data_IF_766793967032
#
_entry.id   IF_766793967032
#
_cell.length_a   1.000
_cell.length_b   1.000
_cell.length_c   1.000
_cell.angle_alpha   90.00
_cell.angle_beta   90.00
_cell.angle_gamma   90.00
#
_symmetry.space_group_name_H-M   'P 1'
#
loop_
_entity.id
_entity.type
_entity.pdbx_description
1 polymer ?
#
# COMPACT_ATOMS: atom_id res chain seq x y z
N UNK A 1 -16.72 -29.45 -8.35
CA UNK A 1 -15.33 -30.02 -8.07
C UNK A 1 -15.08 -29.13 -6.43
N UNK A 2 -14.67 -29.10 -5.80
CA UNK A 2 -14.47 -29.07 -4.15
C UNK A 2 -13.07 -28.29 -3.84
N UNK A 3 -12.80 -27.50 -3.71
CA UNK A 3 -11.38 -26.63 -3.58
C UNK A 3 -11.23 -26.92 -1.92
N UNK A 4 -9.95 -27.16 -1.90
CA UNK A 4 -9.88 -27.16 -0.24
C UNK A 4 -9.57 -25.58 0.08
N UNK A 5 -8.82 -24.48 -0.34
CA UNK A 5 -9.04 -22.98 -0.37
C UNK A 5 -9.15 -22.46 -1.46
N UNK A 6 -10.18 -21.66 -1.28
CA UNK A 6 -10.48 -20.44 -2.64
C UNK A 6 -9.64 -18.66 -1.76
N UNK A 7 -9.64 -18.74 -2.27
CA UNK A 7 -9.11 -16.77 -2.28
C UNK A 7 -9.58 -15.79 -3.42
N UNK A 8 -9.77 -15.09 -2.98
CA UNK A 8 -10.44 -13.58 -3.53
C UNK A 8 -9.32 -12.63 -3.30
N UNK A 9 -9.07 -12.24 -4.29
CA UNK A 9 -8.30 -10.86 -4.69
C UNK A 9 -7.13 -11.48 -5.57
N UNK A 10 -6.64 -10.87 -6.62
CA UNK A 10 -5.45 -11.00 -7.57
C UNK A 10 -4.39 -10.22 -7.15
N UNK A 11 -4.71 -9.29 -5.74
CA UNK A 11 -3.61 -8.27 -5.15
C UNK A 11 -2.50 -8.85 -5.35
N UNK A 12 -1.51 -8.37 -4.43
CA UNK A 12 0.04 -8.81 -4.31
C UNK A 12 -0.33 -9.49 -2.97
N UNK A 13 -1.58 -9.24 -1.81
CA UNK A 13 -1.15 -10.15 -0.53
C UNK A 13 -2.42 -11.73 -0.84
N UNK A 14 -3.17 -11.49 -1.96
CA UNK A 14 -3.94 -12.71 -2.13
C UNK A 14 -3.28 -13.92 -2.95
N UNK A 15 -2.31 -13.19 -4.49
CA UNK A 15 -1.20 -13.69 -4.66
C UNK A 15 -0.10 -14.95 -3.95
N UNK A 16 0.26 -14.13 -2.78
CA UNK A 16 1.11 -14.45 -1.91
C UNK A 16 0.77 -15.20 -1.63
N UNK A 17 -0.75 -15.08 -0.84
CA UNK A 17 -1.15 -16.54 -0.01
C UNK A 17 -1.24 -17.53 -0.98
N UNK A 18 -2.38 -17.67 -1.77
CA UNK A 18 -2.30 -18.87 -2.69
C UNK A 18 -1.03 -19.28 -3.02
N UNK A 19 0.10 -18.67 -3.45
CA UNK A 19 1.58 -19.10 -3.82
C UNK A 19 2.16 -20.07 -2.53
N UNK A 20 2.21 -19.31 -1.21
CA UNK A 20 2.73 -20.02 -0.61
C UNK A 20 1.68 -21.18 0.33
N UNK A 21 0.26 -21.15 0.12
CA UNK A 21 -0.28 -22.23 0.58
C UNK A 21 -0.53 -23.29 -0.50
N UNK A 22 0.03 -23.33 -1.66
CA UNK A 22 0.37 -24.13 -3.22
C UNK A 22 1.83 -24.78 -2.59
N UNK A 23 2.68 -24.20 -2.30
CA UNK A 23 3.98 -24.67 -1.56
C UNK A 23 4.25 -25.56 -0.45
N UNK A 24 3.57 -24.66 0.47
CA UNK A 24 3.36 -25.50 1.61
C UNK A 24 2.77 -26.51 1.83
N UNK A 25 1.28 -26.96 0.88
CA UNK A 25 0.22 -27.96 0.42
C UNK A 25 0.32 -28.52 -0.84
N UNK A 26 1.08 -28.84 -1.16
CA UNK A 26 1.11 -29.22 -3.08
C UNK A 26 -0.23 -30.06 -3.45
N UNK A 27 -0.88 -31.50 -2.58
CA UNK A 27 -1.91 -31.97 -2.68
C UNK A 27 -3.01 -31.36 -2.72
N UNK A 28 -3.36 -30.09 -2.31
CA UNK A 28 -4.18 -29.13 -1.67
C UNK A 28 -5.09 -28.24 -2.94
N UNK A 29 -5.98 -28.87 -3.54
CA UNK A 29 -6.43 -27.92 -4.50
C UNK A 29 -6.80 -26.44 -4.19
N UNK A 30 -6.49 -25.22 -4.47
CA UNK A 30 -6.54 -23.87 -4.45
C UNK A 30 -7.00 -23.36 -5.53
N UNK A 31 -8.04 -22.26 -5.39
CA UNK A 31 -8.65 -21.36 -6.47
C UNK A 31 -8.25 -20.03 -5.98
N UNK A 32 -7.99 -19.15 -6.87
CA UNK A 32 -8.03 -17.62 -6.79
C UNK A 32 -8.71 -17.11 -7.63
N UNK A 33 -9.75 -16.22 -7.25
CA UNK A 33 -10.76 -15.79 -7.97
C UNK A 33 -9.83 -14.00 -8.09
N UNK A 34 -10.53 -13.85 -9.16
CA UNK A 34 -10.09 -12.06 -9.70
C UNK A 34 -11.12 -11.42 -10.49
N UNK A 35 -11.31 -9.90 -10.21
CA UNK A 35 -12.82 -9.82 -10.89
C UNK A 35 -11.80 -8.85 -12.30
N UNK A 36 -10.90 -8.92 -11.76
CA UNK A 36 -10.39 -7.76 -12.98
C UNK A 36 -9.81 -9.12 -14.52
N UNK A 37 -9.37 -8.43 -15.51
CA UNK A 37 -8.76 -9.58 -16.41
C UNK A 37 -7.15 -9.59 -16.58
N UNK A 38 -6.70 -8.42 -15.37
CA UNK A 38 -5.52 -8.80 -15.21
C UNK A 38 -5.11 -8.68 -13.68
N UNK A 39 -3.92 -9.23 -13.30
CA UNK A 39 -3.72 -8.89 -11.45
C UNK A 39 -2.98 -7.88 -11.35
N UNK A 40 -3.39 -7.21 -9.99
CA UNK A 40 -2.67 -6.20 -9.48
C UNK A 40 -3.23 -4.68 -10.43
N UNK A 41 -4.35 -5.01 -10.95
CA UNK A 41 -5.18 -3.89 -11.06
C UNK A 41 -5.21 -2.45 -10.36
N UNK A 42 -5.57 -2.85 -8.68
CA UNK A 42 -5.77 -1.94 -8.46
C UNK A 42 -4.50 -1.40 -7.01
N UNK A 43 -4.42 -1.66 -6.01
CA UNK A 43 -2.91 -0.47 -4.99
C UNK A 43 -2.32 -1.37 -5.39
N UNK A 44 -1.74 -2.52 -5.82
CA UNK A 44 -0.51 -3.08 -5.74
C UNK A 44 -0.41 -2.72 -7.14
N UNK A 45 -0.74 -2.28 -8.02
CA UNK A 45 -0.37 -1.83 -9.87
C UNK A 45 -0.03 0.01 -9.39
N UNK A 46 -0.56 0.16 -8.21
CA UNK A 46 -1.03 2.47 -7.64
C UNK A 46 0.32 2.37 -6.47
N UNK A 47 1.07 2.17 -6.71
CA UNK A 47 1.84 2.59 -5.47
C UNK A 47 3.59 3.18 -6.19
N UNK A 48 4.38 4.02 -4.80
CA UNK A 48 5.59 3.64 -4.95
C UNK A 48 6.38 3.03 -5.44
N UNK A 49 6.05 1.55 -5.58
CA UNK A 49 7.24 0.73 -5.92
C UNK A 49 8.33 0.36 -4.67
N UNK A 50 8.34 1.44 -3.61
CA UNK A 50 9.53 0.98 -2.34
C UNK A 50 9.26 -0.06 -1.70
N UNK A 51 10.15 -1.30 -1.03
CA UNK A 51 10.26 -1.94 -0.60
C UNK A 51 11.37 -1.09 0.69
N UNK A 52 10.21 -1.03 1.98
CA UNK A 52 10.18 -0.30 2.94
C UNK A 52 11.04 -1.03 4.05
N UNK A 53 11.67 -0.18 4.53
CA UNK A 53 12.33 -1.01 5.84
C UNK A 53 11.87 -0.66 7.01
N UNK A 54 10.61 -0.15 7.27
CA UNK A 54 9.81 -0.15 8.41
C UNK A 54 10.53 0.93 9.83
N UNK A 55 10.94 2.09 9.25
CA UNK A 55 11.49 3.28 10.04
C UNK A 55 10.23 3.59 11.08
N UNK A 56 9.09 3.98 10.98
CA UNK A 56 7.87 4.42 11.09
C UNK A 56 7.22 3.74 11.81
N UNK A 57 7.26 2.46 12.32
CA UNK A 57 6.33 1.59 12.86
C UNK A 57 6.68 1.73 14.24
N UNK A 58 5.49 1.36 15.11
CA UNK A 58 6.08 0.74 16.40
C UNK A 58 6.73 -0.33 17.29
N UNK A 59 7.41 -0.58 17.51
CA UNK A 59 8.16 -1.70 18.03
C UNK A 59 6.98 -2.78 18.45
N UNK A 60 7.03 -3.81 17.65
CA UNK A 60 6.49 -4.92 18.02
C UNK A 60 4.94 -5.20 17.48
N UNK A 61 4.64 -3.95 16.83
CA UNK A 61 3.90 -3.90 15.72
C UNK A 61 3.82 -5.19 14.87
N UNK A 62 2.26 -5.51 14.38
CA UNK A 62 2.33 -6.47 13.10
C UNK A 62 3.40 -6.31 12.20
N UNK A 63 3.14 -4.31 11.76
CA UNK A 63 3.47 -3.68 10.38
C UNK A 63 5.27 -4.01 10.53
N UNK A 64 5.83 -3.46 11.66
CA UNK A 64 7.21 -3.92 12.04
C UNK A 64 7.53 -5.07 11.97
N UNK A 65 6.98 -6.14 12.74
CA UNK A 65 7.64 -7.48 12.12
C UNK A 65 7.33 -7.88 10.63
N UNK A 66 6.17 -7.98 10.34
CA UNK A 66 5.94 -8.28 8.60
C UNK A 66 6.90 -7.33 7.61
N UNK A 67 7.06 -5.68 7.99
CA UNK A 67 7.57 -4.92 6.86
C UNK A 67 9.43 -5.99 7.19
N UNK A 68 10.01 -6.05 8.12
CA UNK A 68 11.16 -6.58 8.36
C UNK A 68 11.38 -8.23 8.26
N UNK A 69 10.65 -8.64 8.59
CA UNK A 69 10.80 -10.30 7.40
C UNK A 69 10.28 -9.71 5.95
N UNK A 70 9.34 -8.81 5.76
CA UNK A 70 9.13 -8.75 4.21
C UNK A 70 10.32 -8.22 3.48
N UNK A 71 11.31 -7.04 3.49
CA UNK A 71 12.25 -6.89 3.26
C UNK A 71 13.21 -8.11 2.74
N UNK A 72 13.44 -8.69 3.25
CA UNK A 72 14.50 -10.31 3.07
C UNK A 72 13.73 -10.51 2.34
N UNK A 73 12.53 -11.28 2.49
CA UNK A 73 11.71 -12.07 1.71
C UNK A 73 11.53 -11.57 0.09
N UNK A 74 11.28 -10.49 0.29
CA UNK A 74 10.71 -9.91 -1.49
C UNK A 74 12.19 -9.55 -2.02
N UNK A 75 13.09 -9.32 -1.55
CA UNK A 75 14.65 -9.39 -2.60
C UNK A 75 14.84 -10.88 -2.97
N UNK A 76 14.74 -12.02 -2.13
CA UNK A 76 15.17 -13.21 -2.30
C UNK A 76 14.14 -13.41 -3.32
N UNK A 77 12.77 -13.65 -3.34
CA UNK A 77 11.96 -13.56 -4.28
C UNK A 77 12.37 -13.17 -5.42
N UNK A 78 12.30 -11.73 -5.64
CA UNK A 78 13.32 -11.10 -6.82
C UNK A 78 14.43 -11.87 -7.13
N UNK A 79 15.57 -12.46 -6.38
CA UNK A 79 16.87 -12.83 -6.89
C UNK A 79 16.24 -13.94 -7.54
N UNK A 80 15.20 -15.00 -6.57
CA UNK A 80 14.91 -16.45 -7.41
C UNK A 80 14.27 -16.16 -8.50
N UNK A 81 13.71 -15.14 -8.84
CA UNK A 81 12.82 -15.45 -10.04
C UNK A 81 13.12 -14.02 -11.51
N UNK A 82 14.43 -13.90 -11.23
CA UNK A 82 14.38 -12.73 -11.97
C UNK A 82 13.65 -10.98 -11.65
N UNK A 83 13.39 -10.65 -11.02
CA UNK A 83 12.86 -9.66 -11.01
C UNK A 83 13.36 -8.22 -10.61
N UNK A 84 13.82 -7.86 -11.28
CA UNK A 84 15.00 -6.32 -11.03
C UNK A 84 14.80 -5.43 -10.11
N UNK A 85 15.50 -5.42 -9.12
CA UNK A 85 15.02 -3.93 -7.92
C UNK A 85 16.55 -3.59 -7.74
N UNK A 86 16.34 -2.30 -7.17
CA UNK A 86 17.47 -1.39 -7.14
C UNK A 86 17.42 -1.21 -5.46
N UNK A 87 18.69 -1.54 -4.68
CA UNK A 87 18.59 -0.72 -3.40
C UNK A 87 19.76 0.21 -3.59
N UNK A 88 18.64 1.30 -3.38
CA UNK A 88 19.16 2.91 -3.44
C UNK A 88 19.12 3.59 -2.04
N UNK A 89 18.48 2.65 -1.26
CA UNK A 89 18.73 3.32 0.08
C UNK A 89 17.63 4.59 0.18
N UNK A 90 17.58 5.01 1.08
CA UNK A 90 16.59 5.88 1.46
C UNK A 90 16.88 6.64 2.61
N UNK A 91 16.22 8.51 2.37
CA UNK A 91 17.05 9.56 3.15
C UNK A 91 15.53 10.30 3.77
N UNK A 92 16.01 10.22 4.97
CA UNK A 92 14.68 10.83 6.06
C UNK A 92 15.78 12.37 6.22
N UNK A 93 14.79 13.56 5.31
CA UNK A 93 15.55 15.32 5.69
C UNK A 93 14.92 15.56 6.74
N UNK A 94 15.65 16.44 7.29
CA UNK A 94 15.05 17.22 8.19
C UNK A 94 15.35 18.73 8.06
N UNK A 95 14.63 19.81 7.34
CA UNK A 95 14.72 20.87 7.02
C UNK A 95 14.63 22.08 8.08
N UNK A 96 13.87 21.89 9.06
CA UNK A 96 14.02 23.11 10.41
C UNK A 96 14.30 22.45 11.55
N UNK A 97 14.54 23.26 12.80
CA UNK A 97 14.56 22.55 14.04
C UNK A 97 13.78 21.58 14.98
N UNK A 98 12.59 21.75 14.90
CA UNK A 98 11.68 20.69 14.57
C UNK A 98 12.31 19.57 14.43
N UNK A 99 11.57 19.22 13.42
CA UNK A 99 12.10 17.98 12.72
C UNK A 99 13.55 17.25 12.78
N UNK A 100 14.35 18.42 13.54
CA UNK A 100 15.41 17.60 14.11
C UNK A 100 15.70 16.88 15.19
N UNK A 101 14.56 17.37 16.13
CA UNK A 101 14.42 16.67 17.08
C UNK A 101 13.42 15.25 17.16
N UNK A 102 12.38 15.48 15.75
CA UNK A 102 11.70 14.46 15.22
C UNK A 102 12.79 13.33 15.12
N UNK A 103 13.58 13.77 14.05
CA UNK A 103 14.61 13.13 13.74
C UNK A 103 15.69 11.77 14.62
N UNK A 104 16.05 12.80 15.89
CA UNK A 104 16.50 11.80 16.90
C UNK A 104 15.87 10.85 17.53
N UNK A 105 14.53 11.70 17.63
CA UNK A 105 13.78 10.38 18.37
C UNK A 105 12.93 9.39 16.98
N UNK A 106 13.21 9.50 15.78
CA UNK A 106 12.54 8.81 15.21
C UNK A 106 13.99 7.42 14.87
N UNK A 107 15.25 8.38 14.77
CA UNK A 107 16.31 7.42 15.24
C UNK A 107 16.23 6.40 16.24
N UNK A 108 16.04 6.46 17.38
CA UNK A 108 16.23 5.66 18.41
C UNK A 108 15.13 4.74 18.28
N UNK A 109 13.32 5.32 17.80
CA UNK A 109 12.38 4.47 17.25
C UNK A 109 13.44 2.98 16.25
N UNK A 110 14.16 3.56 15.12
CA UNK A 110 14.59 3.02 14.30
C UNK A 110 15.69 1.60 15.15
N UNK A 111 16.46 2.20 16.11
CA UNK A 111 17.50 1.30 16.91
C UNK A 111 16.75 0.02 17.21
N UNK A 112 15.42 0.81 18.16
CA UNK A 112 14.41 -0.64 19.13
C UNK A 112 14.04 -1.26 17.99
N UNK A 113 13.54 -0.92 16.93
CA UNK A 113 13.37 -1.75 16.01
C UNK A 113 14.35 -3.31 14.87
N UNK A 114 16.06 -2.42 15.22
CA UNK A 114 16.82 -3.36 15.20
C UNK A 114 16.79 -2.86 13.13
N UNK A 115 17.04 -1.80 13.13
CA UNK A 115 16.72 -1.23 11.53
C UNK A 115 18.23 -0.63 11.09
N UNK A 116 19.02 -1.09 10.39
CA UNK A 116 19.98 -0.33 10.16
C UNK A 116 20.63 1.01 9.46
N UNK A 117 20.43 2.01 10.22
CA UNK A 117 20.53 3.65 10.04
C UNK A 117 21.74 4.13 10.20
N UNK A 118 21.76 5.15 9.77
CA UNK A 118 22.70 6.36 9.94
C UNK A 118 22.64 7.50 10.11
N UNK A 119 22.73 8.34 11.20
CA UNK A 119 22.91 9.71 11.25
C UNK A 119 23.44 10.70 9.93
N UNK A 120 23.19 11.77 9.69
CA UNK A 120 24.07 12.45 8.70
C UNK A 120 23.64 13.51 9.14
N UNK A 121 24.92 14.23 9.11
CA UNK A 121 25.24 15.94 9.63
C UNK A 121 24.80 16.71 7.73
N UNK A 122 24.42 17.83 7.91
CA UNK A 122 23.95 18.62 6.76
C UNK A 122 25.15 18.60 5.58
N UNK A 123 26.40 18.23 6.08
CA UNK A 123 27.62 18.41 5.00
C UNK A 123 27.42 17.15 4.49
N UNK A 124 27.41 15.74 4.79
CA UNK A 124 27.09 14.41 4.75
C UNK A 124 26.00 14.47 3.58
N UNK A 125 25.07 14.53 4.13
CA UNK A 125 23.58 14.87 3.43
C UNK A 125 23.77 15.53 1.89
N UNK A 126 24.55 16.22 1.64
CA UNK A 126 25.03 17.44 0.81
C UNK A 126 26.17 16.44 0.09
N UNK A 127 26.82 15.57 0.48
CA UNK A 127 27.48 14.90 -0.32
C UNK A 127 27.39 14.04 -1.17
N UNK A 128 25.71 13.11 -0.18
CA UNK A 128 25.30 12.28 -0.98
C UNK A 128 24.36 12.36 -2.00
N UNK A 129 23.84 13.77 -1.65
CA UNK A 129 22.58 13.85 -2.29
C UNK A 129 23.11 15.78 -2.33
N UNK A 130 23.71 15.79 -3.35
CA UNK A 130 23.88 17.27 -4.04
C UNK A 130 22.33 18.63 -4.23
N UNK A 131 21.84 17.46 -4.53
CA UNK A 131 20.65 18.53 -4.83
C UNK A 131 19.46 18.84 -3.74
N UNK A 132 19.88 17.95 -2.46
CA UNK A 132 19.14 17.88 -1.64
C UNK A 132 19.41 18.95 -0.54
N UNK A 133 18.03 19.89 0.16
CA UNK A 133 18.81 21.12 1.33
C UNK A 133 18.34 20.15 2.50
N UNK A 134 19.11 20.49 3.42
CA UNK A 134 18.34 20.00 5.15
C UNK A 134 19.51 20.25 5.71
N UNK A 135 18.94 20.13 7.19
CA UNK A 135 20.19 20.35 8.43
C UNK A 135 20.16 19.38 8.99
N UNK A 136 20.29 17.97 8.20
CA UNK A 136 20.52 16.51 8.44
C UNK A 136 19.87 15.46 8.23
N UNK A 137 19.54 14.25 8.56
CA UNK A 137 18.74 13.29 8.29
C UNK A 137 19.12 11.88 8.75
N UNK A 138 18.30 10.73 8.49
CA UNK A 138 18.84 9.37 8.76
C UNK A 138 18.85 8.97 7.24
N UNK A 139 20.15 8.22 7.23
CA UNK A 139 20.03 6.96 6.09
C UNK A 139 19.37 5.86 6.08
N UNK A 140 18.73 5.20 5.56
CA UNK A 140 17.99 3.96 5.73
C UNK A 140 18.85 2.94 4.45
N UNK A 141 19.63 2.11 5.09
CA UNK A 141 19.98 1.67 3.76
C UNK A 141 19.88 0.21 2.80
N UNK A 142 18.78 -0.09 3.76
CA UNK A 142 17.56 -1.66 3.47
C UNK A 142 16.57 -0.92 2.39
N UNK A 143 16.29 -0.22 2.16
CA UNK A 143 15.44 0.68 1.37
C UNK A 143 15.52 0.40 0.10
N UNK A 144 14.55 -0.52 -0.87
CA UNK A 144 14.80 -0.44 -2.07
C UNK A 144 13.66 -0.05 -3.22
N UNK A 145 13.50 -0.45 -4.32
CA UNK A 145 12.63 0.30 -5.60
C UNK A 145 12.85 -1.14 -6.24
N UNK A 146 11.15 -1.61 -6.74
CA UNK A 146 10.97 -2.51 -7.49
C UNK A 146 9.25 -2.49 -7.93
N UNK A 147 9.38 -2.86 -9.06
CA UNK A 147 7.81 -3.51 -10.01
C UNK A 147 6.99 -4.02 -9.25
N UNK A 148 6.05 -4.32 -8.05
CA UNK A 148 5.56 -4.82 -7.77
C UNK A 148 4.62 -5.34 -8.40
N UNK A 149 3.89 -5.09 -9.30
CA UNK A 149 3.01 -5.62 -10.50
C UNK A 149 4.11 -6.70 -11.12
N UNK A 150 5.09 -6.68 -11.48
CA UNK A 150 6.27 -7.43 -12.03
C UNK A 150 6.19 -8.88 -11.01
N UNK A 151 6.44 -8.46 -9.58
CA UNK A 151 6.75 -9.30 -8.50
C UNK A 151 5.56 -10.28 -8.31
N UNK A 152 4.11 -9.38 -8.30
CA UNK A 152 3.11 -10.19 -8.49
C UNK A 152 2.74 -11.28 -9.18
N UNK A 153 3.14 -10.65 -10.46
CA UNK A 153 2.80 -11.63 -11.77
C UNK A 153 3.57 -12.78 -11.98
N UNK A 154 4.91 -12.80 -11.12
CA UNK A 154 5.80 -14.11 -10.76
C UNK A 154 5.40 -14.83 -10.08
N UNK A 155 4.76 -14.00 -8.73
CA UNK A 155 4.45 -15.38 -7.71
C UNK A 155 2.68 -15.78 -7.98
N UNK A 156 2.24 -15.38 -9.03
CA UNK A 156 1.19 -15.87 -9.95
C UNK A 156 1.51 -17.19 -11.07
N UNK A 157 2.60 -16.90 -11.82
CA UNK A 157 3.32 -17.71 -12.52
C UNK A 157 3.31 -19.04 -11.84
N UNK A 158 4.15 -18.96 -10.50
CA UNK A 158 4.77 -19.62 -9.49
C UNK A 158 3.79 -20.89 -9.22
N UNK A 159 2.23 -19.75 -8.81
CA UNK A 159 1.18 -20.64 -8.48
C UNK A 159 0.39 -21.18 -9.09
N UNK A 160 0.29 -21.02 -10.26
CA UNK A 160 -0.29 -21.86 -11.64
C UNK A 160 0.98 -22.71 -11.86
N UNK A 161 2.17 -22.88 -12.04
CA UNK A 161 3.03 -23.70 -12.36
C UNK A 161 2.82 -24.60 -10.90
N UNK A 162 2.70 -24.77 -10.05
CA UNK A 162 2.73 -26.07 -8.74
C UNK A 162 1.11 -26.27 -8.81
N UNK A 163 0.46 -25.87 -10.07
CA UNK A 163 -1.31 -26.58 -9.80
C UNK A 163 -2.06 -25.83 -9.07
N UNK A 164 -1.94 -24.76 -9.10
CA UNK A 164 -3.06 -23.73 -8.52
C UNK A 164 -4.24 -23.37 -9.58
N UNK A 165 -5.22 -23.27 -9.36
CA UNK A 165 -6.16 -22.69 -10.24
C UNK A 165 -6.35 -20.89 -10.48
N UNK A 166 -6.09 -20.39 -11.07
CA UNK A 166 -6.22 -18.61 -10.90
C UNK A 166 -7.23 -18.54 -11.91
N UNK A 167 -8.27 -17.77 -11.96
CA UNK A 167 -9.12 -17.08 -12.81
C UNK A 167 -9.52 -16.27 -12.26
N UNK A 168 -8.85 -15.22 -13.67
CA UNK A 168 -9.46 -13.78 -14.15
C UNK A 168 -10.89 -13.28 -14.32
N UNK A 169 -11.17 -12.43 -14.61
CA UNK A 169 -12.62 -11.57 -14.86
C UNK A 169 -13.80 -12.37 -14.43
N UNK A 170 -13.60 -13.10 -12.77
CA UNK A 170 -14.55 -13.85 -11.79
C UNK A 170 -14.98 -12.98 -10.77
N UNK A 171 -15.42 -11.53 -10.87
CA UNK A 171 -16.23 -11.11 -9.69
C UNK A 171 -16.99 -11.60 -9.11
N UNK A 172 -16.98 -12.02 -8.33
CA UNK A 172 -17.68 -12.32 -6.39
C UNK A 172 -18.24 -11.67 -6.25
N UNK A 173 -20.00 -11.62 -6.37
CA UNK A 173 -21.23 -11.53 -5.76
C UNK A 173 -21.70 -11.89 -4.33
N UNK A 174 -20.99 -13.32 -4.25
CA UNK A 174 -21.81 -13.68 -3.04
C UNK A 174 -21.18 -14.57 -2.33
N UNK A 175 -21.27 -14.77 -0.77
CA UNK A 175 -20.72 -15.88 -0.05
C UNK A 175 -21.41 -16.46 0.82
N UNK A 176 -21.64 -17.72 0.82
CA UNK A 176 -22.14 -18.36 2.70
C UNK A 176 -21.25 -19.38 3.02
N UNK A 177 -21.57 -19.59 4.00
CA UNK A 177 -20.75 -20.40 4.79
C UNK A 177 -21.94 -21.61 5.41
N UNK A 178 -21.34 -22.70 5.61
CA UNK A 178 -21.99 -23.90 6.17
C UNK A 178 -21.53 -24.16 7.44
N UNK A 179 -21.60 -25.65 7.84
CA UNK A 179 -21.10 -26.21 9.15
C UNK A 179 -20.04 -27.09 8.35
N UNK A 180 -20.10 -27.63 6.68
CA UNK A 180 -18.92 -28.37 6.16
C UNK A 180 -18.09 -27.80 5.20
N UNK A 181 -18.66 -26.30 4.25
CA UNK A 181 -18.50 -25.74 2.90
C UNK A 181 -18.07 -24.41 3.31
N UNK A 182 -17.81 -23.68 2.58
CA UNK A 182 -18.18 -22.10 2.13
C UNK A 182 -18.30 -22.43 0.16
N UNK A 183 -19.37 -21.24 -0.06
CA UNK A 183 -20.02 -21.09 -0.82
C UNK A 183 -19.93 -20.02 -1.56
N UNK A 184 -18.88 -19.95 -2.80
CA UNK A 184 -18.74 -18.28 -3.46
C UNK A 184 -19.48 -18.40 -4.49
N UNK A 185 -20.03 -17.31 -4.60
CA UNK A 185 -20.52 -16.92 -6.30
C UNK A 185 -20.30 -15.85 -6.89
N UNK A 186 -19.75 -15.77 -8.11
CA UNK A 186 -19.39 -15.06 -8.69
C UNK A 186 -19.81 -14.97 -10.57
N UNK A 187 -18.78 -13.39 -10.58
CA UNK A 187 -19.98 -13.26 -12.20
C UNK A 187 -18.85 -13.33 -13.05
N UNK A 188 -18.73 -14.60 -14.05
CA UNK A 188 -17.83 -15.01 -15.08
C UNK A 188 -18.61 -14.18 -16.33
N UNK A 189 -17.42 -13.34 -17.25
CA UNK A 189 -18.51 -12.45 -18.25
C UNK A 189 -19.98 -11.95 -18.19
N UNK A 190 -20.62 -11.92 -16.61
CA UNK A 190 -21.76 -11.84 -16.08
C UNK A 190 -22.64 -13.16 -15.86
N UNK A 191 -21.96 -14.02 -16.15
CA UNK A 191 -22.79 -15.35 -15.97
C UNK A 191 -22.54 -15.67 -14.67
N UNK A 192 -23.50 -16.13 -14.12
CA UNK A 192 -23.00 -16.58 -12.74
C UNK A 192 -22.42 -18.04 -12.66
N UNK A 193 -21.61 -18.16 -11.73
CA UNK A 193 -20.62 -19.38 -11.17
C UNK A 193 -20.71 -19.46 -9.99
N UNK A 194 -20.51 -21.02 -9.90
CA UNK A 194 -20.93 -21.51 -7.97
C UNK A 194 -19.27 -22.12 -7.82
N UNK A 195 -18.19 -21.55 -6.96
CA UNK A 195 -17.48 -22.24 -6.36
C UNK A 195 -17.80 -23.27 -4.65
N UNK A 196 -17.20 -24.57 -4.45
CA UNK A 196 -17.02 -24.75 -3.13
C UNK A 196 -15.74 -24.77 -2.63
N UNK A 197 -15.77 -24.36 -1.36
CA UNK A 197 -14.49 -25.00 -0.78
C UNK A 197 -14.40 -25.04 1.20
N UNK A 198 -13.55 -25.73 1.03
CA UNK A 198 -13.17 -26.37 2.49
C UNK A 198 -12.91 -24.77 3.93
N UNK A 199 -12.37 -24.03 2.93
CA UNK A 199 -12.30 -22.21 3.61
C UNK A 199 -12.11 -21.34 2.43
N UNK A 200 -11.97 -20.54 3.07
CA UNK A 200 -12.28 -18.84 2.40
C UNK A 200 -11.17 -18.11 2.93
N UNK A 201 -10.74 -17.56 1.95
CA UNK A 201 -9.43 -16.92 2.29
C UNK A 201 -9.86 -14.93 1.63
N UNK A 202 -9.95 -13.92 2.12
CA UNK A 202 -10.48 -12.63 1.41
C UNK A 202 -9.44 -11.83 1.70
N UNK A 203 -8.99 -11.59 0.23
CA UNK A 203 -7.95 -10.29 0.33
C UNK A 203 -7.94 -8.86 -0.85
N UNK A 204 -9.15 -8.45 -0.73
CA UNK A 204 -10.20 -7.78 -1.21
C UNK A 204 -9.86 -6.16 -1.45
N UNK A 205 -8.78 -5.90 -0.36
CA UNK A 205 -8.28 -4.63 -0.63
C UNK A 205 -8.80 -3.28 -0.16
N UNK A 206 -9.39 -2.51 -1.15
CA UNK A 206 -10.49 -1.65 -0.83
C UNK A 206 -11.71 -2.24 -0.52
N UNK A 207 -12.63 -3.47 -1.22
CA UNK A 207 -14.00 -4.07 -1.00
C UNK A 207 -13.96 -4.91 0.44
N UNK A 208 -12.63 -4.98 1.18
CA UNK A 208 -12.64 -5.58 2.30
C UNK A 208 -13.51 -5.87 3.06
N UNK A 209 -14.30 -4.76 3.70
CA UNK A 209 -15.09 -4.54 4.73
C UNK A 209 -16.83 -4.78 3.82
N UNK A 210 -17.02 -4.67 2.72
CA UNK A 210 -17.97 -5.18 1.85
C UNK A 210 -18.15 -6.72 1.39
N UNK A 211 -16.93 -6.85 1.50
CA UNK A 211 -16.46 -8.78 1.23
C UNK A 211 -16.70 -9.48 2.93
N UNK A 212 -16.43 -8.88 3.88
CA UNK A 212 -16.25 -9.16 5.04
C UNK A 212 -18.15 -9.49 5.91
N UNK A 213 -18.44 -8.73 5.07
CA UNK A 213 -20.19 -8.46 5.41
C UNK A 213 -20.90 -9.26 4.46
N UNK A 214 -20.73 -9.71 3.20
CA UNK A 214 -21.31 -10.59 2.65
C UNK A 214 -21.81 -11.76 3.26
N UNK A 215 -20.81 -12.36 4.01
CA UNK A 215 -20.90 -13.70 5.54
C UNK A 215 -21.41 -13.23 6.14
N UNK A 216 -21.99 -12.07 6.75
CA UNK A 216 -22.79 -11.72 7.44
C UNK A 216 -21.86 -11.28 8.94
N UNK A 217 -20.43 -11.17 8.77
CA UNK A 217 -19.47 -11.32 9.60
C UNK A 217 -19.50 -9.54 10.30
N UNK A 218 -19.91 -9.41 11.20
CA UNK A 218 -20.18 -7.61 12.16
C UNK A 218 -18.90 -7.06 12.05
N UNK A 219 -19.09 -6.06 11.21
CA UNK A 219 -17.82 -4.92 11.66
C UNK A 219 -17.91 -3.77 11.93
N UNK A 220 -16.69 -3.12 13.34
CA UNK A 220 -16.86 -1.77 13.36
C UNK A 220 -16.16 -1.08 12.73
N UNK A 221 -15.67 -1.52 11.32
CA UNK A 221 -15.26 -0.28 10.49
C UNK A 221 -16.13 -0.42 9.23
N UNK A 222 -15.28 0.90 8.35
CA UNK A 222 -15.45 0.88 6.77
C UNK A 222 -14.50 1.22 6.26
N UNK A 223 -14.09 0.63 4.97
CA UNK A 223 -13.13 1.49 3.98
C UNK A 223 -13.31 2.54 3.48
N UNK A 224 -12.24 3.85 4.01
CA UNK A 224 -12.94 5.10 3.31
C UNK A 224 -11.65 4.97 2.44
N UNK A 225 -11.87 5.50 1.16
CA UNK A 225 -10.69 6.03 0.30
C UNK A 225 -10.24 6.76 0.23
N UNK A 226 -8.45 6.93 0.88
CA UNK A 226 -7.73 8.16 0.50
C UNK A 226 -7.18 7.90 -0.67
N UNK A 227 -6.88 8.77 -1.93
CA UNK A 227 -6.51 9.46 -3.14
C UNK A 227 -5.09 9.52 -3.05
N UNK A 228 -3.75 9.24 -3.28
CA UNK A 228 -2.39 9.85 -3.62
C UNK A 228 -2.41 10.28 -4.62
N UNK A 229 -2.12 11.53 -4.68
CA UNK A 229 -1.88 12.16 -6.43
C UNK A 229 -0.55 11.88 -6.50
N UNK A 230 0.07 11.83 -7.47
CA UNK A 230 1.56 11.79 -7.57
C UNK A 230 1.55 13.06 -9.42
N UNK A 231 2.75 13.33 -8.90
CA UNK A 231 3.78 13.47 -10.12
C UNK A 231 5.06 13.33 -10.57
N UNK A 232 5.48 12.73 -11.93
CA UNK A 232 6.17 12.66 -12.60
C UNK A 232 7.13 14.16 -12.72
N UNK A 233 8.74 14.08 -12.72
CA UNK A 233 9.54 15.30 -12.82
C UNK A 233 9.95 15.06 -14.36
N UNK A 234 10.27 15.62 -15.13
CA UNK A 234 10.73 15.90 -16.42
C UNK A 234 11.84 15.29 -16.18
N UNK A 235 12.27 14.32 -17.80
CA UNK A 235 12.86 13.44 -17.62
C UNK A 235 14.28 13.97 -17.39
N UNK A 236 14.89 15.44 -18.23
CA UNK A 236 15.97 16.00 -17.45
C UNK A 236 16.27 15.93 -15.60
N UNK A 237 15.15 15.77 -15.00
CA UNK A 237 15.51 15.68 -13.63
C UNK A 237 15.44 13.87 -12.92
N UNK A 238 15.70 12.78 -13.67
CA UNK A 238 15.76 11.79 -13.75
C UNK A 238 17.11 11.35 -12.88
N UNK A 239 17.93 12.05 -12.96
CA UNK A 239 19.22 11.77 -12.04
C UNK A 239 19.04 12.68 -10.88
N UNK A 240 18.21 13.78 -10.27
CA UNK A 240 18.27 14.54 -9.71
C UNK A 240 18.26 14.17 -8.18
N UNK A 241 18.21 12.93 -7.73
CA UNK A 241 18.43 12.19 -6.46
C UNK A 241 19.03 10.68 -6.96
N UNK A 242 19.87 10.45 -6.15
CA UNK A 242 20.33 9.17 -6.21
C UNK A 242 19.68 8.19 -5.15
N UNK A 243 19.08 8.60 -3.99
CA UNK A 243 18.09 7.76 -3.01
C UNK A 243 16.79 8.16 -2.95
N UNK A 244 15.78 7.09 -2.37
CA UNK A 244 14.36 8.04 -2.32
C UNK A 244 14.78 8.86 -0.77
N UNK A 245 14.03 10.41 -0.92
CA UNK A 245 13.97 11.22 -0.79
C UNK A 245 12.82 11.52 0.02
N UNK A 246 12.44 11.43 1.52
CA UNK A 246 11.24 11.91 2.51
C UNK A 246 11.84 12.48 3.43
N UNK A 247 10.35 13.25 4.08
CA UNK A 247 10.57 14.36 4.82
C UNK A 247 10.51 13.43 6.57
N UNK A 248 11.21 13.98 7.66
CA UNK A 248 10.65 13.72 8.77
C UNK A 248 9.36 13.75 9.13
N UNK A 249 8.50 12.62 9.74
CA UNK A 249 6.89 12.64 9.23
C UNK A 249 6.09 13.77 10.36
N UNK A 250 5.12 13.84 10.55
CA UNK A 250 5.07 14.52 11.48
C UNK A 250 3.89 13.71 12.04
N UNK A 251 4.26 13.47 13.73
CA UNK A 251 3.25 12.74 14.19
C UNK A 251 1.64 12.77 14.41
N UNK A 252 1.46 13.86 14.55
CA UNK A 252 -0.29 14.98 14.19
C UNK A 252 -0.43 14.60 12.84
N UNK A 253 0.35 14.31 11.63
CA UNK A 253 -0.74 13.73 10.63
C UNK A 253 -0.62 12.26 10.73
N UNK A 254 -1.96 11.99 9.57
CA UNK A 254 -2.13 10.71 9.18
C UNK A 254 -1.58 9.56 8.46
N UNK A 255 -0.69 10.70 7.49
CA UNK A 255 -0.37 10.16 6.37
C UNK A 255 1.11 11.09 6.30
N UNK A 256 2.13 10.34 5.81
CA UNK A 256 3.59 11.58 4.98
C UNK A 256 3.66 11.69 3.81
N UNK A 257 4.10 12.88 4.75
CA UNK A 257 4.70 14.48 3.83
C UNK A 257 4.79 13.74 2.14
N UNK A 258 4.78 14.90 1.26
CA UNK A 258 5.29 14.80 -0.26
C UNK A 258 7.06 14.39 -0.38
N UNK A 259 7.34 13.22 -1.33
CA UNK A 259 8.35 12.58 -0.76
C UNK A 259 8.87 12.52 -2.68
N UNK A 260 10.39 12.48 -2.65
CA UNK A 260 10.73 12.73 -4.30
C UNK A 260 11.35 10.21 -4.24
N UNK A 261 10.65 9.80 -5.06
CA UNK A 261 10.87 8.87 -5.30
C UNK A 261 11.76 8.19 -6.55
N UNK A 262 12.41 7.48 -6.71
CA UNK A 262 13.24 6.61 -7.58
C UNK A 262 12.35 5.95 -8.04
N UNK A 263 12.29 5.65 -8.95
CA UNK A 263 11.51 4.65 -9.78
C UNK A 263 12.29 3.45 -10.43
N UNK A 264 11.65 2.05 -10.85
CA UNK A 264 12.51 1.18 -11.30
C UNK A 264 12.78 1.43 -12.17
N UNK A 265 12.20 2.23 -13.54
CA UNK A 265 12.16 2.57 -15.10
C UNK A 265 13.47 3.97 -15.13
N UNK A 266 13.51 4.14 -13.95
CA UNK A 266 14.57 5.41 -13.87
C UNK A 266 14.30 7.02 -13.98
N UNK A 267 12.53 7.11 -13.67
CA UNK A 267 12.14 8.19 -13.76
C UNK A 267 12.10 8.53 -12.13
N UNK A 268 11.68 10.14 -11.76
CA UNK A 268 11.67 10.19 -10.40
C UNK A 268 10.32 10.56 -10.50
N UNK A 269 9.35 10.37 -9.32
CA UNK A 269 8.02 10.72 -8.87
C UNK A 269 7.69 11.69 -7.12
N UNK A 270 6.90 12.50 -7.59
CA UNK A 270 6.56 13.44 -6.15
C UNK A 270 5.19 13.39 -5.84
N UNK A 271 5.36 12.69 -4.45
CA UNK A 271 4.21 12.22 -3.88
C UNK A 271 3.98 11.45 -3.29
N UNK A 272 3.10 10.94 -2.55
CA UNK A 272 1.63 11.32 -2.82
C UNK A 272 1.48 12.34 -1.45
N UNK A 273 0.47 13.39 -2.03
CA UNK A 273 -0.38 13.93 -0.93
C UNK A 273 -1.98 12.80 -0.37
N UNK A 274 -3.00 13.50 0.48
CA UNK A 274 -3.66 12.20 0.39
C UNK A 274 -4.74 13.30 0.71
N UNK A 275 -5.71 12.95 -0.19
CA UNK A 275 -7.07 13.34 -0.47
C UNK A 275 -8.40 12.75 -0.53
N UNK A 276 -9.32 12.86 0.06
CA UNK A 276 -10.33 12.37 -0.50
C UNK A 276 -10.82 11.58 -1.16
N UNK A 277 -11.22 10.11 -1.45
CA UNK A 277 -11.77 9.54 -2.52
C UNK A 277 -12.93 9.68 -2.63
N UNK A 278 -13.71 9.73 -3.93
CA UNK A 278 -15.14 9.79 -3.87
C UNK A 278 -15.38 8.22 -4.50
N UNK A 279 -14.48 7.40 -5.17
CA UNK A 279 -14.39 6.23 -5.58
C UNK A 279 -13.75 5.12 -4.96
N UNK A 280 -14.05 3.84 -4.73
CA UNK A 280 -13.08 3.33 -4.16
C UNK A 280 -11.95 2.79 -5.07
N UNK A 281 -12.22 2.57 -6.20
CA UNK A 281 -11.36 2.15 -7.51
C UNK A 281 -11.69 2.64 -8.77
N UNK A 282 -11.19 4.07 -8.43
CA UNK A 282 -11.31 5.50 -8.97
C UNK A 282 -9.95 6.07 -8.62
N UNK A 283 -8.85 6.42 -10.45
CA UNK A 283 -7.63 6.56 -10.29
C UNK A 283 -7.61 7.58 -11.22
N UNK A 284 -9.11 8.55 -11.86
CA UNK A 284 -8.87 9.59 -12.58
C UNK A 284 -9.01 10.79 -11.37
N UNK A 285 -8.93 12.02 -11.73
CA UNK A 285 -8.81 13.15 -10.71
C UNK A 285 -10.40 13.25 -10.39
N UNK A 286 -11.32 13.57 -11.31
CA UNK A 286 -13.07 13.25 -10.79
C UNK A 286 -13.11 11.45 -11.14
N UNK A 287 -13.38 11.47 -9.82
CA UNK A 287 -14.31 9.72 -10.17
C UNK A 287 -15.19 9.78 -8.52
N UNK A 288 -16.30 9.46 -8.88
CA UNK A 288 -17.41 9.79 -8.00
C UNK A 288 -18.39 8.18 -8.16
N UNK A 289 -18.54 7.43 -7.61
CA UNK A 289 -19.37 6.50 -6.96
C UNK A 289 -20.53 6.62 -6.20
N UNK A 290 -21.66 6.85 -6.98
CA UNK A 290 -22.93 6.88 -6.05
C UNK A 290 -22.90 6.23 -4.27
N UNK A 291 -22.83 4.95 -4.69
CA UNK A 291 -23.06 3.78 -3.86
C UNK A 291 -21.68 3.83 -2.91
N UNK A 292 -20.58 4.27 -3.18
CA UNK A 292 -18.90 4.61 -2.77
C UNK A 292 -19.53 5.69 -1.94
N UNK A 293 -19.98 6.42 -2.01
CA UNK A 293 -20.23 8.28 -0.94
C UNK A 293 -21.24 7.56 -0.47
N UNK A 294 -22.44 7.19 -0.56
CA UNK A 294 -23.19 6.71 0.17
C UNK A 294 -23.16 6.12 1.64
N UNK A 295 -22.11 4.34 1.24
CA UNK A 295 -21.82 3.89 1.94
C UNK A 295 -20.68 4.42 3.02
N UNK A 296 -20.09 5.36 2.99
CA UNK A 296 -19.12 6.50 3.31
C UNK A 296 -19.76 7.71 4.34
N UNK A 297 -20.92 8.11 3.64
CA UNK A 297 -21.40 9.46 4.17
C UNK A 297 -22.18 8.90 5.44
N UNK A 298 -23.05 7.67 5.38
CA UNK A 298 -23.87 6.87 5.73
C UNK A 298 -23.23 6.18 7.64
N UNK A 299 -21.76 6.37 7.68
CA UNK A 299 -21.15 6.09 8.43
C UNK A 299 -20.70 7.09 9.12
N UNK A 300 -20.67 6.92 10.51
CA UNK A 300 -20.51 7.60 11.84
C UNK A 300 -19.21 7.75 12.08
N UNK A 301 -18.25 7.20 11.80
CA UNK A 301 -16.86 7.04 11.87
C UNK A 301 -16.29 8.15 10.85
N UNK A 302 -17.60 8.01 9.03
CA UNK A 302 -16.64 8.96 8.53
C UNK A 302 -16.96 10.10 9.09
N UNK A 303 -17.86 11.25 9.60
CA UNK A 303 -17.96 12.51 10.44
C UNK A 303 -16.62 12.62 11.62
N UNK A 304 -16.59 11.86 12.10
CA UNK A 304 -16.04 11.87 13.61
C UNK A 304 -14.34 12.06 12.55
N UNK A 305 -13.84 10.88 12.11
CA UNK A 305 -12.38 11.47 10.96
C UNK A 305 -12.23 12.34 10.45
N UNK A 306 -13.47 13.22 9.46
CA UNK A 306 -13.64 14.23 9.23
C UNK A 306 -13.62 15.44 9.74
N UNK A 307 -14.09 15.30 11.04
CA UNK A 307 -14.38 16.50 12.10
C UNK A 307 -12.33 16.71 12.61
N UNK A 308 -12.33 15.34 13.07
CA UNK A 308 -10.54 15.78 13.51
C UNK A 308 -9.75 16.11 12.46
N UNK A 309 -9.92 15.74 11.43
CA UNK A 309 -8.60 15.81 10.59
C UNK A 309 -9.14 17.32 9.41
N UNK A 310 -10.23 18.31 9.71
CA UNK A 310 -10.25 18.85 8.53
C UNK A 310 -10.00 20.02 8.41
N UNK A 311 -8.74 20.87 9.29
CA UNK A 311 -8.02 21.77 8.86
C UNK A 311 -6.89 20.77 7.67
N UNK A 312 -6.47 19.85 7.80
CA UNK A 312 -5.13 18.99 7.56
C UNK A 312 -5.37 18.73 6.14
N UNK A 313 -7.24 18.33 5.80
CA UNK A 313 -7.95 17.74 4.82
C UNK A 313 -7.70 18.80 3.49
N UNK A 314 -8.47 20.26 4.33
CA UNK A 314 -8.83 21.61 3.41
C UNK A 314 -6.91 21.73 2.95
N UNK A 315 -6.15 21.89 3.29
CA UNK A 315 -5.15 21.88 3.29
C UNK A 315 -4.40 20.91 2.05
N UNK A 316 -5.03 19.58 2.01
CA UNK A 316 -4.35 18.87 1.14
C UNK A 316 -5.45 18.85 -0.19
N UNK A 317 -6.72 19.39 -0.20
CA UNK A 317 -7.59 20.17 -1.16
C UNK A 317 -6.93 21.07 -2.00
N UNK A 318 -6.66 22.22 -1.11
CA UNK A 318 -5.83 23.37 -1.35
C UNK A 318 -4.59 23.17 -2.43
N UNK A 319 -3.60 21.92 -2.04
CA UNK A 319 -2.57 21.41 -2.41
C UNK A 319 -2.39 20.63 -3.85
N UNK A 320 -4.06 19.61 -3.92
CA UNK A 320 -4.19 19.05 -4.87
C UNK A 320 -4.82 20.09 -6.18
N UNK A 321 -5.35 20.91 -5.51
CA UNK A 321 -6.36 21.91 -6.96
C UNK A 321 -4.91 23.10 -7.20
N UNK A 322 -4.02 23.31 -6.56
CA UNK A 322 -3.21 24.40 -6.53
C UNK A 322 -1.36 23.43 -6.61
N UNK A 323 -1.66 23.33 -8.42
CA UNK A 323 -0.20 22.80 -8.43
C UNK A 323 1.02 23.91 -7.43
N UNK A 324 1.15 25.23 -7.49
CA UNK A 324 2.32 25.85 -6.62
C UNK A 324 2.67 25.33 -5.40
N UNK A 325 1.29 25.30 -4.87
CA UNK A 325 1.25 25.31 -3.22
C UNK A 325 1.95 23.41 -2.92
N UNK A 326 1.41 22.57 -3.97
CA UNK A 326 2.14 21.45 -3.93
C UNK A 326 3.47 21.17 -4.20
N UNK A 327 4.18 22.14 -4.98
CA UNK A 327 5.71 22.31 -5.20
C UNK A 327 6.09 22.82 -4.22
N UNK A 328 5.86 23.60 -3.59
CA UNK A 328 6.34 24.18 -1.92
C UNK A 328 6.55 23.48 -0.99
N UNK A 329 5.46 21.90 -0.96
CA UNK A 329 6.01 21.09 -0.11
C UNK A 329 7.53 20.45 -0.50
N UNK A 330 7.43 20.23 -1.94
CA UNK A 330 9.24 19.53 -2.81
C UNK A 330 9.98 20.81 -2.33
N UNK A 331 9.85 21.62 -2.32
CA UNK A 331 11.17 22.97 -2.56
C UNK A 331 11.59 22.71 -1.21
N UNK A 332 10.72 22.67 -0.14
CA UNK A 332 11.64 22.70 1.10
C UNK A 332 12.85 21.79 1.17
N UNK A 333 13.03 20.98 0.60
CA UNK A 333 14.38 20.39 0.49
C UNK A 333 14.91 19.71 -1.00
N UNK A 334 14.06 19.98 -1.66
CA UNK A 334 14.37 20.36 -3.35
C UNK A 334 14.51 21.63 -3.54
N UNK A 335 14.93 22.78 -3.54
CA UNK A 335 14.25 23.91 -3.86
C UNK A 335 14.55 24.35 -5.34
N UNK A 336 15.48 23.84 -6.05
CA UNK A 336 15.24 24.33 -7.73
C UNK A 336 14.38 23.46 -8.92
N UNK A 337 13.56 22.78 -8.32
CA UNK A 337 12.04 22.33 -8.85
C UNK A 337 11.72 23.39 -8.94
N UNK A 338 10.59 23.89 -10.59
CA UNK A 338 9.90 24.21 -10.63
C UNK A 338 8.68 23.85 -11.25
N UNK A 339 7.70 24.38 -11.15
CA UNK A 339 5.76 23.97 -11.80
C UNK A 339 6.08 23.16 -12.94
N UNK A 340 6.94 23.94 -13.59
CA UNK A 340 6.83 23.04 -15.30
C UNK A 340 7.09 21.78 -15.35
N UNK A 341 8.01 21.29 -13.55
CA UNK A 341 8.63 19.94 -14.32
C UNK A 341 8.10 18.55 -13.57
N UNK A 342 6.80 19.08 -12.95
CA UNK A 342 5.62 18.40 -12.67
C UNK A 342 5.02 17.52 -13.68
N UNK A 343 4.81 17.06 -13.65
CA UNK A 343 4.15 16.54 -15.03
C UNK A 343 3.28 15.31 -14.30
N UNK A 344 2.06 15.77 -14.91
CA UNK A 344 0.82 14.22 -14.35
C UNK A 344 1.63 13.15 -14.30
N UNK A 345 1.11 12.38 -13.13
CA UNK A 345 1.24 10.73 -12.90
C UNK A 345 -0.04 9.89 -12.38
N UNK A 346 -0.24 8.43 -12.40
CA UNK A 346 -1.66 8.27 -11.75
C UNK A 346 -1.40 8.01 -10.89
N UNK A 347 -2.59 8.65 -9.81
CA UNK A 347 -2.97 8.01 -8.61
C UNK A 347 -2.81 7.35 -8.11
N UNK A 348 -2.93 6.69 -7.07
CA UNK A 348 -3.35 6.05 -6.09
C UNK A 348 -4.20 5.90 -5.09
N UNK A 349 -4.87 4.40 -4.53
CA UNK A 349 -5.98 4.84 -3.63
C UNK A 349 -5.78 3.89 -2.70
N UNK A 350 -5.80 4.79 -1.20
CA UNK A 350 -5.02 4.08 -0.33
C UNK A 350 -6.69 3.71 0.16
N UNK A 351 -6.62 2.14 0.79
CA UNK A 351 -7.92 1.47 1.33
C UNK A 351 -7.84 2.06 3.02
N UNK A 352 -8.32 2.72 3.56
CA UNK A 352 -8.21 3.06 5.15
C UNK A 352 -8.89 2.80 5.99
N UNK A 353 -9.18 1.62 6.34
CA UNK A 353 -9.95 1.21 7.82
C UNK A 353 -10.34 2.21 8.81
N UNK A 354 -11.28 2.97 8.63
CA UNK A 354 -11.94 3.61 10.07
C UNK A 354 -12.84 2.96 10.61
N UNK A 355 -12.98 3.05 12.32
CA UNK A 355 -13.85 2.70 13.33
C UNK A 355 -15.08 3.08 12.98
N UNK A 356 -15.77 2.63 14.04
CA UNK A 356 -17.28 3.80 14.56
C UNK A 356 -17.04 4.87 14.72
N UNK A 357 -15.95 4.84 16.14
CA UNK A 357 -15.41 6.07 17.10
C UNK A 357 -14.82 6.85 16.47
N UNK A 358 -13.84 6.83 14.66
CA UNK A 358 -13.59 7.79 13.83
C UNK A 358 -12.06 7.12 14.30
N UNK A 359 -11.56 6.40 14.71
CA UNK A 359 -10.27 5.97 14.87
C UNK A 359 -9.58 5.38 13.48
N UNK A 360 -8.75 5.62 12.99
CA UNK A 360 -7.67 4.90 11.93
C UNK A 360 -6.84 3.96 12.38
N UNK A 361 -7.37 2.53 12.16
CA UNK A 361 -6.61 1.18 11.92
C UNK A 361 -5.44 1.88 11.56
N UNK A 362 -4.61 1.82 12.60
CA UNK A 362 -2.90 1.84 11.69
C UNK A 362 -1.61 0.63 11.49
N UNK A 363 -2.49 -0.65 11.67
CA UNK A 363 -2.01 -1.95 11.82
C UNK A 363 -2.60 -2.65 11.32
N UNK A 364 -2.39 -4.02 10.42
CA UNK A 364 -3.28 -4.61 9.98
C UNK A 364 -4.50 -5.57 10.89
N UNK A 365 -5.55 -5.59 9.64
CA UNK A 365 -6.70 -6.03 10.68
C UNK A 365 -7.26 -7.29 10.17
N UNK A 366 -7.25 -8.63 10.84
CA UNK A 366 -8.41 -9.65 10.23
C UNK A 366 -9.56 -9.77 10.88
N UNK A 367 -10.45 -10.38 10.28
CA UNK A 367 -11.38 -10.99 10.84
C UNK A 367 -11.65 -12.38 10.35
N UNK A 368 -12.32 -13.53 11.19
CA UNK A 368 -12.38 -14.42 10.97
C UNK A 368 -13.96 -15.06 11.48
N UNK A 369 -14.14 -16.31 10.65
CA UNK A 369 -15.43 -17.08 10.63
C UNK A 369 -14.54 -18.78 11.20
N UNK A 370 -15.43 -19.72 11.35
CA UNK A 370 -15.30 -20.91 11.58
C UNK A 370 -14.13 -21.87 10.17
N UNK A 371 -14.83 -21.04 8.96
CA UNK A 371 -14.25 -21.35 7.83
C UNK A 371 -13.93 -20.43 6.67
N UNK A 372 -13.68 -19.19 7.53
CA UNK A 372 -12.99 -17.90 7.04
C UNK A 372 -12.11 -17.00 7.48
N UNK A 373 -10.93 -16.00 6.50
CA UNK A 373 -10.09 -15.45 7.23
C UNK A 373 -10.23 -14.40 6.00
N UNK A 374 -10.66 -13.45 7.03
CA UNK A 374 -10.49 -11.87 6.13
C UNK A 374 -9.97 -11.08 6.13
N UNK A 375 -8.60 -10.57 4.94
CA UNK A 375 -7.30 -9.79 5.51
C UNK A 375 -8.22 -8.01 5.52
N UNK A 376 -9.12 -7.71 6.85
CA UNK A 376 -9.70 -6.53 6.59
C UNK A 376 -9.17 -5.09 6.47
N UNK A 377 -7.78 -5.16 6.82
CA UNK A 377 -6.81 -3.69 6.55
C UNK A 377 -5.54 -4.57 6.39
N UNK A 378 -4.82 -3.76 5.33
CA UNK A 378 -3.69 -4.15 4.74
C UNK A 378 -2.89 -3.13 4.35
N UNK A 379 -2.67 -1.30 5.31
CA UNK A 379 -2.23 -0.76 5.02
C UNK A 379 -0.52 -0.44 4.42
N UNK A 380 -0.03 0.25 3.84
CA UNK A 380 1.47 0.48 3.56
C UNK A 380 2.52 -0.04 4.99
N UNK A 381 3.08 -0.90 5.10
CA UNK A 381 4.02 -1.17 4.03
C UNK A 381 3.33 -2.66 3.33
N UNK A 382 2.16 -3.02 3.10
CA UNK A 382 1.22 -4.41 2.66
C UNK A 382 1.96 -4.60 2.07
N UNK A 383 2.54 -4.01 0.57
CA UNK A 383 3.55 -4.99 -0.65
C UNK A 383 4.58 -5.51 -0.43
N UNK A 384 5.27 -5.00 0.61
CA UNK A 384 6.80 -5.49 1.30
C UNK A 384 6.35 -6.45 1.97
N UNK A 385 5.15 -6.57 2.79
CA UNK A 385 4.80 -7.38 4.27
C UNK A 385 4.24 -8.47 3.09
N UNK A 386 3.84 -8.73 1.95
CA UNK A 386 2.71 -9.62 1.35
C UNK A 386 3.86 -10.77 1.72
N UNK A 387 4.62 -11.31 1.59
CA UNK A 387 5.04 -12.57 1.77
C UNK A 387 5.17 -13.01 3.12
N UNK A 388 5.40 -12.01 4.55
CA UNK A 388 5.03 -12.47 5.84
C UNK A 388 3.41 -12.71 6.05
N UNK A 389 2.57 -12.02 5.80
CA UNK A 389 1.07 -11.98 5.71
C UNK A 389 0.62 -12.97 5.02
N UNK A 390 1.19 -13.73 4.13
CA UNK A 390 0.66 -14.70 3.26
C UNK A 390 1.31 -16.49 4.08
#
# INVERSE_FOLDING_TARGET
>A
MTYDYIIIGGGIVGISTAWQLQQRFPEKKILLLEKESVYSRHQTGHNSGVIHAGVYYAPGSLKSRFCKAGVAATMEFCDQNDVPYERCGKLLVATNELEVERMHALFERCQQNEIDVKLLRAEELKSREPNIVGLGGIFVKESAIVNFQQVTTKMADRFIEMGGDARLNHKVVGLSESTDDVTVVALDNGKRVTFKGSFLITCTGLMADRTTRMLGIQTDFRIIPFRGEYYQLAAKHNQIVNHLIYPIPDPDLPFLGVHLTRMIDGSVTVGPNAVLGWKREGYGRININILDVWDMVTFGGFWRVLKSHIKNGLIEIKNSLWKPGYLKLVQKYCPQLQVSDLKPYPSGVRAQAVMKDGSLVHDFLFAESPRSLHVCNAPSPAATSAIPIG
#
